data_IF_393004022172
#
_entry.id   IF_393004022172
#
_cell.length_a   1.000
_cell.length_b   1.000
_cell.length_c   1.000
_cell.angle_alpha   90.00
_cell.angle_beta   90.00
_cell.angle_gamma   90.00
#
_symmetry.space_group_name_H-M   'P 1'
#
loop_
_entity.id
_entity.type
_entity.pdbx_description
1 polymer ?
#
# COMPACT_ATOMS: atom_id res chain seq x y z
N UNK A 1 63.57 23.22 -54.47
CA UNK A 1 63.15 24.13 -54.03
C UNK A 1 61.93 25.21 -54.73
N UNK A 2 61.21 25.36 -53.74
CA UNK A 2 59.29 25.67 -54.22
C UNK A 2 58.23 24.68 -55.10
N UNK A 3 57.67 24.86 -55.18
CA UNK A 3 56.67 25.33 -53.86
C UNK A 3 54.75 24.64 -54.25
N UNK A 4 54.22 23.58 -53.03
CA UNK A 4 53.09 23.74 -53.57
C UNK A 4 52.38 24.83 -53.42
N UNK A 5 51.28 24.60 -54.58
CA UNK A 5 49.57 25.09 -54.17
C UNK A 5 48.60 24.89 -54.78
N UNK A 6 47.50 23.96 -54.24
CA UNK A 6 46.54 23.70 -54.51
C UNK A 6 45.57 25.04 -53.95
N UNK A 7 44.18 25.30 -55.22
CA UNK A 7 43.39 26.10 -54.93
C UNK A 7 41.93 25.59 -55.41
N UNK A 8 41.17 24.60 -54.72
CA UNK A 8 40.36 24.62 -55.23
C UNK A 8 39.26 24.99 -54.34
N UNK A 9 38.36 25.94 -55.43
CA UNK A 9 37.49 27.49 -55.26
C UNK A 9 36.58 26.24 -54.97
N UNK A 10 35.91 26.28 -53.75
CA UNK A 10 34.60 26.16 -52.80
C UNK A 10 33.56 27.36 -53.46
N UNK A 11 32.74 27.02 -54.44
CA UNK A 11 32.09 28.25 -54.51
C UNK A 11 30.69 28.30 -53.23
N UNK A 12 30.88 29.05 -52.58
CA UNK A 12 30.15 28.99 -50.81
C UNK A 12 28.44 29.51 -51.57
N UNK A 13 27.89 28.49 -51.62
CA UNK A 13 25.74 28.85 -52.13
C UNK A 13 25.83 30.18 -50.84
N UNK A 14 25.63 31.08 -50.59
CA UNK A 14 24.89 32.05 -49.84
C UNK A 14 23.26 32.05 -50.19
N UNK A 15 22.49 31.01 -49.71
CA UNK A 15 21.54 30.88 -48.90
C UNK A 15 20.87 31.54 -47.96
N UNK A 16 20.08 32.52 -48.00
CA UNK A 16 19.73 33.35 -46.53
C UNK A 16 19.08 32.28 -46.30
N UNK A 17 19.17 31.72 -44.69
CA UNK A 17 18.25 31.50 -43.77
C UNK A 17 17.43 32.16 -43.29
N UNK A 18 16.30 33.17 -43.63
CA UNK A 18 15.09 33.55 -42.76
C UNK A 18 14.36 32.60 -41.57
N UNK A 19 15.25 32.65 -40.39
CA UNK A 19 14.88 31.81 -39.54
C UNK A 19 13.87 33.12 -38.57
N UNK A 20 12.28 32.29 -38.37
CA UNK A 20 11.81 32.97 -37.48
C UNK A 20 11.90 33.04 -36.16
N UNK A 21 11.90 33.97 -35.56
CA UNK A 21 12.16 34.22 -34.09
C UNK A 21 10.88 33.84 -33.53
N UNK A 22 10.44 32.42 -33.06
CA UNK A 22 9.41 32.52 -31.90
C UNK A 22 9.95 32.87 -30.54
N UNK A 23 8.84 33.33 -29.80
CA UNK A 23 9.04 34.09 -28.66
C UNK A 23 9.03 32.27 -27.68
N UNK A 24 10.10 32.23 -27.26
CA UNK A 24 10.30 30.51 -25.95
C UNK A 24 9.21 31.28 -24.97
N UNK A 25 8.10 30.97 -24.63
CA UNK A 25 7.30 31.04 -23.41
C UNK A 25 8.08 30.71 -22.16
N UNK A 26 8.26 31.42 -21.49
CA UNK A 26 8.70 30.75 -20.50
C UNK A 26 7.68 29.70 -19.41
N UNK A 27 8.44 28.75 -19.28
CA UNK A 27 8.05 27.13 -18.66
C UNK A 27 7.75 28.18 -17.02
N UNK A 28 6.73 28.32 -16.57
CA UNK A 28 6.63 28.41 -15.41
C UNK A 28 6.31 27.56 -14.32
N UNK A 29 7.39 26.59 -13.62
CA UNK A 29 7.63 25.39 -13.05
C UNK A 29 6.76 25.48 -11.54
N UNK A 30 5.82 25.25 -11.02
CA UNK A 30 5.30 25.16 -9.58
C UNK A 30 6.11 24.41 -8.91
N UNK A 31 6.02 24.50 -7.24
CA UNK A 31 7.20 24.02 -6.64
C UNK A 31 6.08 22.38 -6.41
N UNK A 32 4.56 22.40 -6.46
CA UNK A 32 4.07 21.27 -6.09
C UNK A 32 3.96 20.07 -7.91
N UNK A 33 4.90 20.15 -8.50
CA UNK A 33 4.94 19.24 -9.67
C UNK A 33 5.45 18.03 -9.16
N UNK A 34 4.17 17.23 -9.14
CA UNK A 34 4.96 15.64 -8.97
C UNK A 34 6.16 15.12 -9.49
N UNK A 35 6.54 16.15 -10.47
CA UNK A 35 7.71 15.31 -11.47
C UNK A 35 8.51 16.22 -11.52
N UNK A 36 8.94 17.18 -10.84
CA UNK A 36 10.21 17.57 -10.51
C UNK A 36 11.10 16.45 -9.54
N UNK A 37 12.10 15.80 -9.87
CA UNK A 37 12.85 14.78 -9.74
C UNK A 37 12.77 15.29 -7.91
N UNK A 38 12.27 15.13 -6.55
CA UNK A 38 11.88 14.65 -5.40
C UNK A 38 12.97 14.45 -4.94
N UNK A 39 13.63 15.33 -4.31
CA UNK A 39 15.69 15.46 -4.12
C UNK A 39 15.13 14.42 -2.63
N UNK A 40 15.72 13.13 -1.77
CA UNK A 40 15.36 12.91 -1.00
C UNK A 40 15.97 13.85 0.52
N UNK A 41 14.72 14.13 0.88
CA UNK A 41 15.09 14.90 2.03
C UNK A 41 15.68 13.93 3.55
N UNK A 42 16.94 14.33 3.59
CA UNK A 42 17.71 13.47 4.74
C UNK A 42 16.71 13.18 5.99
N UNK A 43 15.41 14.38 5.85
CA UNK A 43 15.32 13.37 7.15
C UNK A 43 13.93 12.20 6.84
N UNK A 44 13.29 12.42 5.41
CA UNK A 44 12.58 11.11 4.81
C UNK A 44 13.68 9.78 4.78
N UNK A 45 14.86 10.42 4.54
CA UNK A 45 15.38 9.26 4.21
C UNK A 45 15.95 8.32 5.35
N UNK A 46 16.23 9.38 6.40
CA UNK A 46 16.43 8.68 7.63
C UNK A 46 15.18 7.77 8.14
N UNK A 47 14.04 8.20 8.05
CA UNK A 47 12.62 7.34 8.76
C UNK A 47 12.22 6.21 7.82
N UNK A 48 13.19 6.34 6.75
CA UNK A 48 12.80 5.15 6.06
C UNK A 48 13.76 4.32 5.96
N UNK A 49 14.91 4.42 6.14
CA UNK A 49 16.05 3.20 6.48
C UNK A 49 15.99 2.72 8.07
N UNK A 50 15.60 3.70 9.15
CA UNK A 50 15.76 3.37 10.17
C UNK A 50 14.47 2.57 10.83
N UNK A 51 13.31 3.81 10.82
CA UNK A 51 11.92 3.74 11.31
C UNK A 51 11.48 2.63 10.38
N UNK A 52 10.74 2.88 9.41
CA UNK A 52 10.19 1.27 8.52
C UNK A 52 10.40 -0.05 8.95
N UNK A 53 12.33 0.05 8.79
CA UNK A 53 12.52 -1.76 9.17
C UNK A 53 11.83 -2.40 10.77
N UNK A 54 12.65 -1.61 11.72
CA UNK A 54 11.97 -1.55 13.35
C UNK A 54 10.47 -1.19 13.42
N UNK A 55 9.44 -0.81 12.62
CA UNK A 55 8.50 -0.89 12.81
C UNK A 55 7.55 -2.34 12.08
N UNK A 56 8.30 -2.48 11.08
CA UNK A 56 7.62 -3.61 10.20
C UNK A 56 7.99 -4.91 10.93
N UNK A 57 8.90 -5.04 12.20
CA UNK A 57 9.42 -6.18 13.25
C UNK A 57 8.36 -5.61 14.32
N UNK A 58 8.52 -4.73 14.54
CA UNK A 58 7.56 -4.57 15.78
C UNK A 58 5.94 -5.22 15.64
N UNK A 59 5.25 -4.58 14.30
CA UNK A 59 4.06 -5.18 13.93
C UNK A 59 4.00 -6.60 13.54
N UNK A 60 4.81 -7.02 12.97
CA UNK A 60 4.58 -8.91 12.00
C UNK A 60 5.09 -9.33 14.13
N UNK A 61 5.96 -9.06 14.84
CA UNK A 61 6.11 -9.50 15.94
C UNK A 61 4.63 -9.68 16.97
N UNK A 62 4.28 -8.29 17.48
CA UNK A 62 2.72 -8.16 17.88
C UNK A 62 1.83 -8.79 16.80
N UNK A 63 1.13 -8.97 16.22
CA UNK A 63 0.75 -9.62 15.22
C UNK A 63 1.02 -10.77 14.96
N UNK A 64 1.96 -11.42 15.39
CA UNK A 64 2.30 -12.90 15.70
C UNK A 64 1.75 -13.73 16.85
N UNK A 65 2.16 -12.85 17.91
CA UNK A 65 2.13 -12.82 19.17
C UNK A 65 0.64 -12.79 19.85
N UNK A 66 -0.49 -11.98 19.01
CA UNK A 66 -1.69 -11.49 18.86
C UNK A 66 -2.45 -12.84 18.48
N UNK A 67 -2.48 -13.88 17.36
CA UNK A 67 -2.63 -14.93 16.73
C UNK A 67 -2.47 -15.98 17.51
N UNK A 68 -1.25 -15.93 17.91
CA UNK A 68 -0.40 -17.75 18.68
C UNK A 68 -1.37 -17.12 20.12
N UNK A 69 -1.25 -15.98 20.84
CA UNK A 69 -2.33 -16.11 21.99
C UNK A 69 -4.00 -16.30 22.28
N UNK A 70 -4.37 -15.57 20.97
CA UNK A 70 -5.86 -15.87 20.31
C UNK A 70 -6.12 -17.62 19.77
N UNK A 71 -5.30 -17.72 18.91
CA UNK A 71 -4.94 -19.61 19.18
C UNK A 71 -5.28 -20.62 20.45
N UNK A 72 -4.58 -19.85 20.63
CA UNK A 72 -4.16 -20.44 22.17
C UNK A 72 -5.64 -20.13 23.11
N UNK A 73 -5.95 -19.18 23.06
CA UNK A 73 -7.55 -18.94 24.17
C UNK A 73 -8.85 -19.78 23.36
N UNK A 74 -8.84 -19.38 21.96
CA UNK A 74 -9.29 -20.43 20.64
C UNK A 74 -9.90 -21.57 21.15
N UNK A 75 -8.27 -22.42 21.21
CA UNK A 75 -8.24 -23.77 21.63
C UNK A 75 -9.17 -24.37 22.94
N UNK A 76 -9.22 -23.38 23.83
CA UNK A 76 -10.01 -23.41 25.34
C UNK A 76 -11.32 -23.09 25.23
N UNK A 77 -11.50 -22.36 24.12
CA UNK A 77 -13.29 -22.25 23.98
C UNK A 77 -14.12 -22.95 23.30
N UNK A 78 -13.42 -23.48 22.26
CA UNK A 78 -13.82 -24.51 21.45
C UNK A 78 -14.64 -26.02 22.05
N UNK A 79 -14.22 -26.44 23.39
CA UNK A 79 -14.38 -27.11 24.35
C UNK A 79 -15.81 -26.79 24.78
N UNK A 80 -15.75 -25.85 25.73
CA UNK A 80 -16.43 -24.85 26.00
C UNK A 80 -17.96 -24.58 25.64
N UNK A 81 -17.17 -24.58 24.55
CA UNK A 81 -18.84 -23.72 23.40
C UNK A 81 -19.61 -25.32 23.13
N UNK A 82 -18.78 -26.17 22.76
CA UNK A 82 -19.44 -27.28 22.94
C UNK A 82 -20.28 -28.03 23.76
N UNK A 83 -19.98 -28.14 24.90
CA UNK A 83 -20.42 -28.41 26.47
C UNK A 83 -21.98 -27.58 25.88
N UNK A 84 -21.89 -26.19 25.99
CA UNK A 84 -22.66 -25.30 26.23
C UNK A 84 -23.44 -25.53 25.45
N UNK A 85 -23.32 -25.65 24.18
CA UNK A 85 -23.90 -25.65 22.82
C UNK A 85 -25.19 -26.98 23.25
N UNK A 86 -24.70 -28.07 23.95
CA UNK A 86 -25.40 -29.55 24.46
C UNK A 86 -26.74 -29.06 25.27
N UNK A 87 -26.04 -28.04 26.46
CA UNK A 87 -26.58 -27.68 27.86
C UNK A 87 -27.92 -26.75 27.02
N UNK A 88 -27.79 -25.73 25.98
CA UNK A 88 -28.78 -25.08 25.79
C UNK A 88 -29.75 -26.04 25.01
N UNK A 89 -28.82 -26.58 24.18
CA UNK A 89 -30.29 -27.56 23.06
C UNK A 89 -31.11 -28.44 24.34
N UNK A 90 -30.82 -29.21 25.19
CA UNK A 90 -31.12 -29.64 25.97
C UNK A 90 -32.19 -29.21 26.82
N UNK A 91 -31.70 -27.96 27.38
CA UNK A 91 -32.57 -27.29 27.80
C UNK A 91 -33.92 -26.41 26.71
N UNK A 92 -33.81 -26.32 25.57
CA UNK A 92 -34.78 -25.99 24.74
C UNK A 92 -35.63 -26.84 24.70
N UNK A 93 -35.20 -28.38 24.49
CA UNK A 93 -35.74 -29.31 24.27
C UNK A 93 -36.91 -29.87 25.47
N UNK A 94 -36.38 -29.04 26.51
CA UNK A 94 -37.40 -29.45 28.09
C UNK A 94 -38.57 -28.40 27.71
N UNK A 95 -37.83 -27.09 27.84
CA UNK A 95 -38.93 -26.07 27.35
C UNK A 95 -39.81 -26.67 26.55
N UNK A 96 -39.59 -26.94 25.27
CA UNK A 96 -40.58 -27.25 24.19
C UNK A 96 -41.62 -28.10 24.91
N UNK A 97 -40.94 -29.28 25.38
CA UNK A 97 -41.92 -30.41 26.45
C UNK A 97 -42.87 -29.58 27.14
N UNK A 98 -42.31 -28.83 28.54
CA UNK A 98 -43.00 -28.35 29.71
C UNK A 98 -44.33 -27.13 28.81
N UNK A 99 -43.81 -26.93 27.38
CA UNK A 99 -44.91 -26.01 26.55
C UNK A 99 -46.14 -26.68 26.27
N UNK A 100 -45.56 -27.83 25.32
CA UNK A 100 -46.74 -28.81 25.07
C UNK A 100 -47.61 -29.10 25.94
N UNK A 101 -46.67 -29.74 27.01
CA UNK A 101 -47.61 -30.07 28.11
C UNK A 101 -48.40 -29.25 28.71
N UNK A 102 -48.04 -27.85 29.34
CA UNK A 102 -48.84 -26.86 29.37
C UNK A 102 -50.19 -26.61 28.38
N UNK A 103 -50.23 -26.60 27.29
CA UNK A 103 -51.34 -26.43 26.00
C UNK A 103 -51.79 -27.33 26.23
N UNK A 104 -51.72 -29.05 26.68
CA UNK A 104 -52.56 -29.90 26.35
C UNK A 104 -53.48 -29.84 27.53
N UNK A 105 -52.89 -29.22 29.02
CA UNK A 105 -53.44 -28.98 30.19
C UNK A 105 -54.38 -28.22 29.95
N UNK A 106 -54.35 -26.52 29.51
CA UNK A 106 -54.85 -26.01 29.22
C UNK A 106 -55.83 -26.06 28.12
N UNK A 107 -55.99 -26.83 27.41
CA UNK A 107 -57.07 -27.37 25.96
C UNK A 107 -57.94 -28.58 26.61
#
# INVERSE_FOLDING_TARGET
>A
MAARISTAILSRALRPQHTPYFPRAASRFYSTSTDAEKRPSIVGEFYKTFTRPVLKVLLMATLTYQIAYWSWTKLEQDEIRAEKGREIEGLEAKVAELQAADKSTRA
#
